data_IF_993672510947
#
_entry.id   IF_993672510947
#
_cell.length_a   1.000
_cell.length_b   1.000
_cell.length_c   1.000
_cell.angle_alpha   90.00
_cell.angle_beta   90.00
_cell.angle_gamma   90.00
#
_symmetry.space_group_name_H-M   'P 1'
#
loop_
_entity.id
_entity.type
_entity.pdbx_description
1 polymer ?
#
# COMPACT_ATOMS: atom_id res chain seq x y z
N UNK A 1 -1.51 -26.85 -44.67
CA UNK A 1 -0.86 -26.74 -45.61
C UNK A 1 -0.74 -25.01 -45.99
N UNK A 2 -0.31 -23.67 -45.25
CA UNK A 2 -0.50 -23.04 -45.49
C UNK A 2 0.71 -22.23 -44.67
N UNK A 3 2.17 -22.15 -45.33
CA UNK A 3 3.22 -21.25 -44.12
C UNK A 3 3.22 -20.04 -43.83
N UNK A 4 3.14 -20.03 -42.61
CA UNK A 4 4.31 -19.98 -41.93
C UNK A 4 5.54 -18.96 -41.97
N UNK A 5 5.40 -17.26 -41.83
CA UNK A 5 6.14 -16.45 -41.81
C UNK A 5 6.20 -15.19 -40.95
N UNK A 6 6.07 -15.22 -39.97
CA UNK A 6 6.42 -13.79 -39.07
C UNK A 6 7.38 -13.58 -38.16
N UNK A 7 8.90 -13.01 -38.70
CA UNK A 7 9.90 -12.90 -37.90
C UNK A 7 9.44 -12.33 -36.70
N UNK A 8 9.45 -12.79 -35.70
CA UNK A 8 9.60 -11.83 -33.88
C UNK A 8 11.44 -11.21 -33.90
N UNK A 9 11.03 -10.10 -34.16
CA UNK A 9 12.49 -9.53 -34.16
C UNK A 9 12.40 -9.02 -32.14
N UNK A 10 12.60 -9.80 -31.38
CA UNK A 10 13.11 -9.73 -30.54
C UNK A 10 14.83 -8.96 -30.15
N UNK A 11 14.52 -7.63 -29.61
CA UNK A 11 15.48 -6.67 -29.09
C UNK A 11 16.15 -7.13 -27.77
N UNK A 12 16.99 -8.27 -27.70
CA UNK A 12 17.89 -8.28 -26.29
C UNK A 12 18.49 -6.84 -26.11
N UNK A 13 18.17 -6.07 -25.42
CA UNK A 13 18.71 -4.96 -24.59
C UNK A 13 19.65 -5.22 -23.48
N UNK A 14 20.42 -6.45 -23.07
CA UNK A 14 21.12 -7.06 -21.93
C UNK A 14 22.34 -5.99 -22.64
N UNK A 15 22.73 -4.58 -21.74
CA UNK A 15 24.02 -4.44 -21.16
C UNK A 15 23.86 -3.45 -20.15
N UNK A 16 24.48 -4.17 -19.38
CA UNK A 16 25.51 -3.51 -18.20
C UNK A 16 25.42 -1.82 -17.83
N UNK A 17 25.56 -2.07 -16.81
CA UNK A 17 26.44 -1.28 -15.76
C UNK A 17 26.85 -1.60 -14.56
N UNK A 18 27.77 -2.31 -14.49
CA UNK A 18 28.68 -2.38 -13.51
C UNK A 18 29.35 -1.38 -13.05
N UNK A 19 29.08 -0.21 -12.05
CA UNK A 19 29.93 0.03 -11.16
C UNK A 19 29.42 0.99 -10.16
N UNK A 20 30.02 0.59 -8.94
CA UNK A 20 30.52 1.56 -7.39
C UNK A 20 29.23 1.78 -6.38
N UNK A 21 28.68 0.06 -5.99
CA UNK A 21 28.85 0.37 -4.54
C UNK A 21 29.57 1.18 -3.60
N UNK A 22 29.69 2.37 -3.47
CA UNK A 22 30.37 3.44 -2.47
C UNK A 22 29.50 3.08 -1.04
N UNK A 23 30.48 2.36 -0.38
CA UNK A 23 30.01 2.60 1.21
C UNK A 23 30.13 3.46 2.05
N UNK A 24 27.98 3.88 2.32
CA UNK A 24 27.66 4.62 3.33
C UNK A 24 27.27 3.45 4.60
N UNK A 25 28.24 3.71 5.20
CA UNK A 25 27.82 3.17 6.70
C UNK A 25 27.11 4.27 7.28
N UNK A 26 25.36 4.20 6.50
CA UNK A 26 24.78 4.88 7.51
C UNK A 26 24.36 3.81 8.98
N UNK A 27 24.62 4.30 9.96
CA UNK A 27 24.10 3.77 11.74
C UNK A 27 22.94 3.25 11.33
N UNK A 28 22.38 2.74 11.04
CA UNK A 28 21.34 1.69 10.92
C UNK A 28 20.87 0.81 12.39
N UNK A 29 21.07 1.56 13.06
CA UNK A 29 20.82 1.43 14.57
C UNK A 29 19.82 -0.08 14.59
N UNK A 30 20.58 -1.48 14.92
CA UNK A 30 20.11 -2.81 14.50
C UNK A 30 18.46 -2.57 15.36
N UNK A 31 17.47 -2.34 14.29
CA UNK A 31 15.97 -2.32 14.64
C UNK A 31 16.38 -4.13 15.01
N UNK A 32 16.93 -4.91 16.07
CA UNK A 32 16.91 -6.25 16.10
C UNK A 32 15.73 -6.14 16.34
N UNK A 33 15.16 -7.36 15.86
CA UNK A 33 13.92 -7.65 16.20
C UNK A 33 14.00 -7.93 17.71
N UNK A 34 13.09 -7.51 18.13
CA UNK A 34 13.12 -7.71 20.13
C UNK A 34 13.06 -9.89 19.89
N UNK A 35 14.29 -9.78 20.55
CA UNK A 35 14.43 -11.22 20.60
C UNK A 35 13.62 -11.73 22.12
N UNK A 36 12.41 -11.82 21.27
CA UNK A 36 11.25 -12.76 22.78
C UNK A 36 9.80 -12.12 21.92
N UNK A 37 10.35 -13.37 20.70
CA UNK A 37 8.87 -14.41 20.27
C UNK A 37 9.31 -15.69 20.29
N UNK A 38 9.48 -16.07 21.64
CA UNK A 38 9.65 -17.15 21.99
C UNK A 38 8.19 -17.92 21.94
N UNK A 39 7.93 -18.78 20.86
CA UNK A 39 6.16 -18.76 20.52
C UNK A 39 5.62 -19.37 21.79
N UNK A 40 4.35 -18.65 22.32
CA UNK A 40 3.77 -18.81 23.44
C UNK A 40 2.55 -20.26 22.89
N UNK A 41 3.07 -20.96 21.82
CA UNK A 41 2.25 -22.23 21.81
C UNK A 41 3.42 -23.40 22.43
N UNK A 42 3.09 -23.83 23.45
CA UNK A 42 1.66 -24.98 23.78
C UNK A 42 1.47 -24.75 25.35
N UNK A 43 1.44 -23.86 26.04
CA UNK A 43 1.20 -23.64 27.14
C UNK A 43 -0.06 -23.13 27.63
N UNK A 44 -1.46 -23.79 27.35
CA UNK A 44 -2.39 -24.01 27.80
C UNK A 44 -3.11 -22.81 28.42
N UNK A 45 -2.87 -21.68 27.71
CA UNK A 45 -2.98 -20.12 28.06
C UNK A 45 -4.29 -19.67 28.24
N UNK A 46 -5.30 -19.36 29.16
CA UNK A 46 -6.64 -19.16 29.18
C UNK A 46 -7.02 -18.43 28.37
N UNK A 47 -8.29 -18.75 27.94
CA UNK A 47 -8.90 -17.81 26.86
C UNK A 47 -9.23 -16.31 26.98
N UNK A 48 -8.44 -15.99 28.24
CA UNK A 48 -8.26 -14.61 28.65
C UNK A 48 -6.99 -13.69 27.80
N UNK A 49 -6.35 -14.71 27.48
CA UNK A 49 -4.96 -14.16 26.63
C UNK A 49 -5.11 -14.05 25.64
N UNK A 50 -6.22 -14.27 24.73
CA UNK A 50 -6.08 -13.79 23.43
C UNK A 50 -7.08 -12.67 22.99
N UNK A 51 -8.08 -12.42 23.94
CA UNK A 51 -8.69 -10.65 24.15
C UNK A 51 -7.73 -9.48 24.73
N UNK A 52 -6.74 -9.95 25.90
CA UNK A 52 -6.29 -9.47 26.14
C UNK A 52 -4.81 -9.01 24.89
N UNK A 53 -4.08 -10.24 24.70
CA UNK A 53 -3.01 -9.45 23.53
C UNK A 53 -3.91 -9.06 22.03
N UNK A 54 -5.05 -9.00 21.64
CA UNK A 54 -5.82 -8.50 20.69
C UNK A 54 -5.75 -6.73 21.25
N UNK A 55 -5.74 -6.47 22.16
CA UNK A 55 -5.95 -5.40 23.01
C UNK A 55 -4.69 -4.45 23.39
N UNK A 56 -3.74 -5.61 23.80
CA UNK A 56 -1.95 -5.11 24.12
C UNK A 56 -1.98 -4.58 22.58
N UNK A 57 -1.88 -5.39 21.27
CA UNK A 57 -1.38 -4.70 20.19
C UNK A 57 -2.16 -3.85 19.47
N UNK A 58 -3.73 -3.68 20.31
CA UNK A 58 -4.18 -2.20 19.24
C UNK A 58 -3.79 -1.16 20.27
N UNK A 59 -3.25 -1.37 21.71
CA UNK A 59 -2.89 -0.35 22.57
C UNK A 59 -1.68 -0.01 22.03
N UNK A 60 -0.65 -0.98 21.50
CA UNK A 60 0.87 -0.71 21.10
C UNK A 60 1.17 0.71 21.38
N UNK A 61 2.11 1.40 21.81
CA UNK A 61 2.21 2.92 21.78
C UNK A 61 2.90 3.02 20.83
N UNK A 62 4.13 2.06 20.27
CA UNK A 62 4.23 2.84 18.62
C UNK A 62 3.11 2.69 17.61
N UNK A 63 1.56 1.97 17.75
CA UNK A 63 0.30 2.23 16.89
C UNK A 63 -0.02 3.39 17.01
N UNK A 64 -0.05 3.69 19.04
CA UNK A 64 -0.97 5.02 18.98
C UNK A 64 -0.22 6.04 18.63
N UNK A 65 1.19 6.18 18.80
CA UNK A 65 1.77 7.20 18.30
C UNK A 65 1.80 7.10 16.87
N UNK A 66 1.69 6.38 15.74
CA UNK A 66 1.62 6.28 14.49
C UNK A 66 0.47 6.62 14.53
N UNK A 67 -0.96 6.14 14.49
CA UNK A 67 -2.49 7.10 14.51
C UNK A 67 -2.40 7.79 14.98
N UNK A 68 -1.86 8.72 16.04
CA UNK A 68 -1.44 10.26 16.20
C UNK A 68 -0.92 10.78 15.25
N UNK A 69 -0.30 10.48 14.79
CA UNK A 69 0.58 11.12 13.67
C UNK A 69 -0.05 10.98 12.05
N UNK A 70 -0.83 10.15 12.24
CA UNK A 70 -1.95 10.07 10.75
C UNK A 70 -3.17 11.09 11.15
N UNK A 71 -3.32 11.59 12.43
CA UNK A 71 -4.73 12.51 12.81
C UNK A 71 -3.96 13.65 12.81
N UNK A 72 -2.54 13.86 13.00
CA UNK A 72 -2.41 15.77 12.89
C UNK A 72 -2.55 16.19 11.43
N UNK A 73 -3.23 16.94 11.25
CA UNK A 73 -3.25 17.60 10.19
C UNK A 73 -1.84 18.23 9.48
N UNK A 74 -1.46 17.42 8.87
CA UNK A 74 -0.80 17.25 7.78
C UNK A 74 -0.41 18.85 7.00
N UNK A 75 -1.36 19.63 6.99
CA UNK A 75 -1.33 20.97 6.54
C UNK A 75 -2.70 21.57 7.14
N UNK A 76 -2.32 22.45 8.70
CA UNK A 76 -3.45 23.00 9.12
C UNK A 76 -3.03 24.12 7.87
N UNK A 77 -3.73 24.99 7.34
CA UNK A 77 -4.31 26.01 6.58
C UNK A 77 -3.72 27.37 7.16
N UNK A 78 -2.28 27.63 7.18
CA UNK A 78 -1.91 28.93 7.58
C UNK A 78 -1.37 30.07 6.73
N UNK A 79 -2.03 31.22 6.39
CA UNK A 79 -1.74 31.86 5.34
C UNK A 79 -0.50 32.88 5.26
N UNK A 80 -0.31 32.78 6.42
CA UNK A 80 1.11 33.71 7.32
C UNK A 80 2.39 32.90 6.36
N UNK A 81 2.47 31.82 6.31
CA UNK A 81 3.80 30.93 6.39
C UNK A 81 3.53 29.86 5.01
N UNK A 82 3.30 30.44 3.99
CA UNK A 82 3.04 29.96 2.73
C UNK A 82 4.55 29.51 2.71
N UNK A 83 5.43 30.09 2.31
CA UNK A 83 7.05 30.08 2.27
C UNK A 83 7.79 28.78 3.32
N UNK A 84 7.64 28.75 4.18
CA UNK A 84 8.12 28.14 5.25
C UNK A 84 7.53 26.79 4.73
N UNK A 85 6.57 26.63 4.22
CA UNK A 85 6.05 25.25 4.04
C UNK A 85 6.13 25.02 2.01
N UNK A 86 6.40 25.95 1.74
CA UNK A 86 6.82 25.69 0.27
C UNK A 86 8.64 25.31 0.23
N UNK A 87 9.06 25.36 1.57
CA UNK A 87 10.78 24.83 1.66
C UNK A 87 10.59 24.05 2.68
N UNK A 88 9.58 23.21 2.59
CA UNK A 88 9.10 22.39 4.22
C UNK A 88 10.00 21.59 3.25
N UNK A 89 11.04 20.22 3.64
CA UNK A 89 11.52 19.22 3.64
C UNK A 89 10.83 17.95 3.46
N UNK A 90 10.11 18.12 4.67
CA UNK A 90 9.44 16.70 5.45
C UNK A 90 8.70 16.49 4.43
N UNK A 91 8.49 15.37 4.08
CA UNK A 91 7.02 14.40 3.29
C UNK A 91 7.43 14.51 2.00
N UNK A 92 8.75 15.11 1.49
CA UNK A 92 8.35 15.12 -0.35
C UNK A 92 10.08 14.19 -0.30
N UNK A 93 9.65 13.96 -1.46
CA UNK A 93 11.02 12.82 -1.98
C UNK A 93 11.83 13.88 -2.98
N UNK A 94 12.71 14.50 -1.68
CA UNK A 94 13.72 15.19 -2.22
C UNK A 94 14.68 15.05 -2.84
N UNK A 95 15.14 13.67 -2.70
CA UNK A 95 16.02 12.79 -3.15
C UNK A 95 16.06 12.51 -4.47
N UNK A 96 14.69 12.55 -4.98
CA UNK A 96 14.25 12.19 -6.00
C UNK A 96 14.39 13.54 -7.28
N UNK A 97 13.96 14.69 -6.41
CA UNK A 97 13.87 15.91 -7.51
C UNK A 97 15.26 16.85 -7.39
N UNK A 98 16.21 16.46 -6.29
CA UNK A 98 17.18 17.45 -6.38
C UNK A 98 18.92 16.96 -6.61
N UNK A 99 18.58 15.25 -7.49
CA UNK A 99 19.41 14.60 -8.00
C UNK A 99 19.31 15.36 -9.36
N UNK A 100 18.35 15.29 -10.14
CA UNK A 100 18.48 15.99 -11.48
C UNK A 100 18.73 17.02 -11.33
N UNK A 101 18.20 17.71 -10.36
CA UNK A 101 18.17 19.39 -10.35
C UNK A 101 20.19 19.92 -10.11
N UNK A 102 20.17 19.14 -9.48
CA UNK A 102 21.75 19.41 -9.01
C UNK A 102 22.92 18.91 -10.39
N UNK A 103 22.18 18.00 -10.82
CA UNK A 103 22.52 17.70 -12.20
C UNK A 103 22.72 18.63 -13.48
N UNK A 104 21.38 19.37 -13.78
CA UNK A 104 20.94 20.28 -14.71
C UNK A 104 21.88 21.54 -14.04
N UNK A 105 22.31 21.74 -12.90
CA UNK A 105 22.89 22.90 -12.26
C UNK A 105 24.38 22.89 -12.84
N UNK A 106 25.02 21.50 -12.49
CA UNK A 106 26.19 21.61 -12.94
C UNK A 106 26.87 21.36 -14.00
N UNK A 107 25.70 20.35 -14.76
CA UNK A 107 25.72 20.87 -16.61
C UNK A 107 25.77 22.62 -17.03
N UNK A 108 25.15 22.76 -16.86
CA UNK A 108 25.22 24.28 -16.96
C UNK A 108 26.00 25.37 -16.36
N UNK A 109 26.63 25.02 -15.55
CA UNK A 109 27.84 26.03 -14.73
C UNK A 109 29.02 24.97 -15.49
N UNK A 110 28.98 23.61 -16.07
CA UNK A 110 30.30 23.15 -16.64
C UNK A 110 30.42 24.26 -18.10
N UNK A 111 29.57 24.61 -19.14
CA UNK A 111 29.08 24.88 -20.39
C UNK A 111 29.10 26.36 -19.77
N UNK A 112 28.60 27.18 -18.94
CA UNK A 112 29.40 28.49 -18.74
C UNK A 112 30.41 28.97 -18.64
N UNK A 113 31.69 27.68 -17.83
CA UNK A 113 32.60 28.10 -17.38
C UNK A 113 33.82 27.56 -18.94
N UNK A 114 32.64 26.65 -19.70
CA UNK A 114 33.79 25.92 -20.39
C UNK A 114 33.63 27.39 -21.63
N UNK A 115 32.72 28.42 -22.07
CA UNK A 115 32.50 29.53 -22.52
C UNK A 115 33.22 30.62 -21.76
N UNK A 116 33.42 31.24 -20.67
CA UNK A 116 34.37 32.08 -20.13
C UNK A 116 35.93 31.51 -20.25
N UNK A 117 36.03 29.88 -19.87
CA UNK A 117 37.53 30.11 -20.37
C UNK A 117 38.05 30.48 -21.70
N UNK A 118 37.27 29.83 -22.96
CA UNK A 118 37.11 30.12 -24.06
C UNK A 118 37.19 31.04 -24.88
N UNK A 119 36.33 32.19 -24.06
CA UNK A 119 36.36 33.77 -24.40
C UNK A 119 37.52 34.39 -23.99
N UNK A 120 38.03 34.22 -22.59
CA UNK A 120 39.36 34.55 -22.28
C UNK A 120 40.04 34.07 -22.65
N UNK A 121 40.24 32.85 -23.31
CA UNK A 121 42.03 32.68 -24.49
C UNK A 121 41.93 33.14 -25.68
N UNK A 122 40.53 33.65 -26.21
CA UNK A 122 40.01 33.94 -27.92
C UNK A 122 41.18 35.13 -27.75
N UNK A 123 41.51 36.23 -27.10
CA UNK A 123 42.27 37.59 -27.01
C UNK A 123 43.52 36.62 -27.88
N UNK A 124 44.02 35.64 -28.01
CA UNK A 124 45.08 35.33 -28.77
C UNK A 124 44.91 34.75 -30.21
N UNK A 125 43.64 34.35 -30.01
CA UNK A 125 43.34 33.46 -31.56
C UNK A 125 42.20 33.76 -32.33
N UNK A 126 42.57 34.70 -33.11
CA UNK A 126 41.09 34.53 -34.38
C UNK A 126 40.28 33.63 -34.90
N UNK A 127 41.10 32.76 -35.05
CA UNK A 127 39.79 31.50 -35.37
C UNK A 127 39.29 30.64 -34.64
N UNK A 128 39.80 30.96 -33.08
CA UNK A 128 38.99 30.89 -31.50
C UNK A 128 37.45 31.79 -31.66
N UNK A 129 37.63 32.70 -32.20
CA UNK A 129 36.30 33.28 -31.72
C UNK A 129 35.65 33.60 -33.08
N UNK A 130 35.72 33.21 -33.96
CA UNK A 130 35.01 32.74 -35.16
C UNK A 130 34.01 31.23 -34.99
N UNK A 131 35.08 30.28 -34.25
CA UNK A 131 33.74 29.26 -34.13
C UNK A 131 32.84 29.43 -33.01
N UNK A 132 33.69 30.34 -31.56
CA UNK A 132 32.59 30.45 -30.74
C UNK A 132 31.54 31.57 -30.90
N UNK A 133 31.33 32.61 -32.17
CA UNK A 133 30.53 33.48 -32.54
C UNK A 133 29.71 32.50 -33.19
N UNK A 134 29.51 31.34 -33.71
CA UNK A 134 28.98 30.42 -35.03
C UNK A 134 28.02 29.36 -34.14
N UNK A 135 28.57 29.42 -33.27
CA UNK A 135 27.78 28.30 -31.80
C UNK A 135 27.04 29.15 -31.33
N UNK A 136 26.88 30.35 -30.67
CA UNK A 136 26.28 30.82 -30.14
C UNK A 136 25.33 31.47 -30.91
N UNK A 137 25.41 31.80 -32.34
CA UNK A 137 23.83 31.77 -33.16
C UNK A 137 23.29 31.03 -33.57
N UNK A 138 24.32 29.60 -33.58
CA UNK A 138 23.55 28.15 -33.60
C UNK A 138 22.11 28.03 -32.64
N UNK A 139 22.70 28.39 -31.15
CA UNK A 139 22.13 28.28 -29.90
C UNK A 139 20.82 29.42 -29.81
N UNK A 140 21.30 30.66 -30.14
CA UNK A 140 20.36 31.24 -30.51
C UNK A 140 19.13 31.36 -31.74
N UNK A 141 19.43 30.66 -33.11
CA UNK A 141 18.53 29.83 -33.30
C UNK A 141 17.66 29.46 -32.80
N UNK A 142 18.20 28.26 -32.06
CA UNK A 142 17.48 27.42 -31.11
C UNK A 142 16.89 27.50 -30.51
N UNK A 143 16.95 28.83 -29.57
CA UNK A 143 15.78 29.58 -28.49
C UNK A 143 14.20 29.54 -29.84
N UNK A 144 14.57 29.99 -30.69
CA UNK A 144 12.94 30.38 -31.50
C UNK A 144 12.17 29.07 -31.79
N UNK A 145 13.08 27.86 -30.87
CA UNK A 145 12.44 26.62 -31.67
C UNK A 145 12.14 25.89 -30.10
N UNK A 146 12.36 26.47 -29.02
CA UNK A 146 12.02 26.04 -27.56
C UNK A 146 11.01 26.61 -27.26
N UNK A 147 11.22 27.95 -27.27
CA UNK A 147 9.73 28.53 -26.91
C UNK A 147 8.59 27.96 -27.12
N UNK A 148 8.33 28.12 -28.35
CA UNK A 148 6.63 27.32 -28.74
C UNK A 148 6.56 25.92 -28.27
N UNK A 149 7.69 25.36 -27.83
CA UNK A 149 7.78 23.79 -27.32
C UNK A 149 7.07 23.90 -25.71
N UNK A 150 7.44 25.09 -25.09
CA UNK A 150 7.30 24.96 -23.91
C UNK A 150 6.00 24.64 -23.39
N UNK A 151 4.93 25.61 -24.23
CA UNK A 151 3.45 25.14 -24.02
C UNK A 151 3.14 23.77 -24.59
N UNK A 152 3.12 23.35 -25.30
CA UNK A 152 2.70 21.98 -25.73
C UNK A 152 3.29 21.13 -24.00
N UNK A 153 4.33 21.09 -23.73
CA UNK A 153 4.82 20.61 -23.20
C UNK A 153 4.13 21.09 -21.76
N UNK A 154 4.04 22.12 -21.60
CA UNK A 154 3.19 22.48 -20.11
C UNK A 154 2.06 21.79 -19.64
N UNK A 155 1.38 21.73 -20.86
CA UNK A 155 -0.06 21.32 -20.75
C UNK A 155 0.03 19.62 -21.12
N UNK A 156 0.77 19.50 -21.58
CA UNK A 156 1.08 17.66 -21.49
C UNK A 156 1.56 17.19 -19.87
N UNK A 157 2.44 18.22 -19.25
CA UNK A 157 2.62 17.96 -18.09
C UNK A 157 1.63 18.12 -17.02
N UNK A 158 0.51 19.14 -17.45
CA UNK A 158 -0.63 19.49 -16.16
C UNK A 158 -1.83 18.09 -16.32
N UNK A 159 -2.16 18.30 -17.85
CA UNK A 159 -2.87 16.85 -18.04
C UNK A 159 -2.25 15.56 -17.32
N UNK A 160 -1.19 15.34 -17.40
CA UNK A 160 -0.65 13.52 -16.63
C UNK A 160 -0.70 14.05 -15.13
N UNK A 161 -0.42 15.69 -14.28
CA UNK A 161 -0.40 15.41 -13.09
C UNK A 161 -2.12 15.56 -12.76
N UNK A 162 -2.79 16.17 -13.56
CA UNK A 162 -4.25 15.69 -13.20
C UNK A 162 -4.86 14.11 -13.22
N UNK A 163 -4.78 13.63 -14.54
CA UNK A 163 -4.86 12.54 -14.29
C UNK A 163 -4.15 11.32 -12.94
N UNK A 164 -2.83 12.08 -12.69
CA UNK A 164 -2.22 11.50 -11.51
C UNK A 164 -3.27 11.33 -10.27
N UNK A 165 -3.36 12.93 -10.03
CA UNK A 165 -3.88 12.56 -8.84
C UNK A 165 -5.21 12.32 -8.63
N UNK A 166 -6.32 12.14 -10.15
CA UNK A 166 -8.03 11.87 -9.78
C UNK A 166 -7.53 10.41 -9.06
N UNK A 167 -6.37 9.23 -9.97
CA UNK A 167 -6.10 8.08 -9.49
C UNK A 167 -5.99 7.91 -7.96
N UNK A 168 -5.14 9.23 -7.38
CA UNK A 168 -4.56 9.32 -5.93
C UNK A 168 -5.49 8.91 -5.12
N UNK A 169 -6.71 9.89 -5.57
CA UNK A 169 -8.05 10.47 -4.50
C UNK A 169 -9.08 9.37 -4.42
N UNK A 170 -8.89 8.38 -6.11
CA UNK A 170 -9.91 7.58 -5.90
C UNK A 170 -9.42 6.25 -5.29
N UNK A 171 -7.83 6.06 -5.53
CA UNK A 171 -7.52 5.01 -4.57
C UNK A 171 -7.79 5.00 -3.50
N UNK A 172 -7.23 6.43 -2.98
CA UNK A 172 -7.69 6.93 -1.38
C UNK A 172 -9.26 6.83 -1.08
N UNK A 173 -10.02 6.99 -1.67
CA UNK A 173 -11.82 7.26 -1.60
C UNK A 173 -11.89 5.64 -1.57
N UNK A 174 -11.58 4.73 -2.18
CA UNK A 174 -11.88 3.07 -2.15
C UNK A 174 -11.12 2.65 -0.90
N UNK A 175 -10.14 2.40 -0.48
CA UNK A 175 -9.45 3.02 0.73
C UNK A 175 -10.18 3.24 2.17
N UNK A 176 -10.81 4.33 1.87
CA UNK A 176 -11.45 5.32 3.02
C UNK A 176 -12.81 4.17 3.11
N UNK A 177 -13.98 4.03 2.26
CA UNK A 177 -14.61 3.22 2.50
C UNK A 177 -14.62 2.03 2.62
N UNK A 178 -13.31 1.05 2.13
CA UNK A 178 -13.35 -0.18 2.95
C UNK A 178 -13.23 0.03 4.44
N UNK A 179 -12.48 1.09 4.88
CA UNK A 179 -12.23 1.18 6.74
C UNK A 179 -13.58 1.27 6.95
N UNK A 180 -14.62 2.45 6.40
CA UNK A 180 -16.17 2.93 6.88
C UNK A 180 -17.11 1.94 6.76
N UNK A 181 -16.77 0.90 5.84
CA UNK A 181 -17.25 -0.66 5.43
C UNK A 181 -17.09 -1.30 6.98
N UNK A 182 -15.89 -1.93 7.17
CA UNK A 182 -14.91 -2.84 8.32
C UNK A 182 -15.70 -2.12 9.31
N UNK A 183 -15.45 -1.09 9.56
CA UNK A 183 -16.42 -0.47 11.25
C UNK A 183 -18.20 -0.80 11.46
N UNK A 184 -18.57 0.04 10.19
CA UNK A 184 -20.00 -0.45 9.59
C UNK A 184 -20.48 -2.36 10.10
N UNK A 185 -19.84 -2.80 9.46
CA UNK A 185 -19.55 -4.70 9.39
C UNK A 185 -19.20 -5.04 10.84
N UNK A 186 -18.33 -4.50 11.53
CA UNK A 186 -17.83 -5.00 12.93
C UNK A 186 -19.02 -4.50 14.16
N UNK A 187 -19.87 -3.03 13.53
CA UNK A 187 -21.25 -2.94 14.78
C UNK A 187 -22.35 -3.70 14.23
N UNK A 188 -22.74 -3.71 13.16
CA UNK A 188 -23.69 -4.76 12.98
C UNK A 188 -23.47 -5.97 13.68
N UNK A 189 -22.43 -6.87 13.21
CA UNK A 189 -22.00 -8.04 13.83
C UNK A 189 -22.15 -8.33 15.05
N UNK A 190 -21.55 -7.21 16.16
CA UNK A 190 -21.47 -6.78 17.11
C UNK A 190 -23.26 -6.67 18.30
N UNK A 191 -24.04 -5.63 17.20
CA UNK A 191 -25.25 -5.84 17.94
C UNK A 191 -26.01 -7.24 17.47
N UNK A 192 -26.12 -7.74 16.51
CA UNK A 192 -27.04 -9.08 15.96
C UNK A 192 -26.42 -9.91 17.15
N UNK A 193 -25.01 -10.30 16.88
CA UNK A 193 -24.30 -11.20 18.03
C UNK A 193 -24.85 -10.83 19.64
N UNK A 194 -24.45 -10.38 20.19
CA UNK A 194 -24.54 -9.64 22.02
C UNK A 194 -26.17 -9.56 21.97
N UNK A 195 -26.95 -8.84 21.00
CA UNK A 195 -28.46 -7.79 21.59
C UNK A 195 -29.08 -9.13 22.51
N UNK A 196 -29.03 -10.70 21.88
CA UNK A 196 -29.98 -11.56 22.27
C UNK A 196 -29.60 -11.65 24.03
N UNK A 197 -28.07 -11.69 24.46
CA UNK A 197 -27.96 -12.15 25.65
C UNK A 197 -28.26 -11.05 26.92
N UNK A 198 -28.23 -9.27 26.10
CA UNK A 198 -27.84 -8.23 27.03
C UNK A 198 -29.46 -8.24 27.73
N UNK A 199 -30.17 -8.77 26.08
CA UNK A 199 -32.03 -9.11 26.58
C UNK A 199 -32.15 -9.69 28.13
N UNK A 200 -31.47 -11.02 28.05
CA UNK A 200 -31.70 -11.96 29.04
C UNK A 200 -30.95 -11.20 30.46
N UNK A 201 -30.07 -11.07 30.14
CA UNK A 201 -29.49 -10.72 31.51
C UNK A 201 -30.22 -9.68 32.44
N UNK A 202 -31.28 -9.03 31.61
CA UNK A 202 -32.06 -7.89 32.40
C UNK A 202 -32.99 -8.88 33.13
N UNK A 203 -33.45 -9.92 32.80
CA UNK A 203 -34.24 -10.41 33.50
C UNK A 203 -34.30 -11.54 34.06
N UNK A 204 -33.25 -12.33 34.21
CA UNK A 204 -32.87 -13.72 34.64
C UNK A 204 -31.91 -13.43 36.17
N UNK A 205 -31.05 -12.22 35.84
CA UNK A 205 -29.83 -11.98 36.98
C UNK A 205 -28.72 -12.60 36.38
N UNK A 206 -27.34 -12.60 37.14
CA UNK A 206 -26.45 -12.96 37.23
C UNK A 206 -25.80 -14.39 36.78
N UNK A 207 -26.90 -15.32 36.93
CA UNK A 207 -26.88 -16.59 36.42
C UNK A 207 -26.67 -16.90 35.31
N UNK A 208 -25.30 -18.08 34.62
CA UNK A 208 -24.77 -18.34 33.60
C UNK A 208 -25.66 -18.35 32.42
N UNK A 209 -25.41 -17.09 31.87
CA UNK A 209 -26.38 -17.29 30.35
C UNK A 209 -25.31 -17.65 29.58
N UNK A 210 -25.51 -19.50 29.25
CA UNK A 210 -24.75 -20.61 28.50
C UNK A 210 -24.57 -19.65 26.89
N UNK A 211 -23.01 -20.06 26.58
CA UNK A 211 -22.61 -19.78 25.27
C UNK A 211 -22.23 -18.30 25.32
N UNK A 212 -22.57 -17.10 25.83
CA UNK A 212 -22.23 -15.44 25.75
C UNK A 212 -20.34 -15.86 25.55
N UNK A 213 -19.70 -16.81 26.17
CA UNK A 213 -17.95 -16.40 25.83
C UNK A 213 -18.10 -17.32 24.55
N UNK A 214 -18.51 -18.14 24.08
CA UNK A 214 -18.48 -18.73 22.69
C UNK A 214 -19.06 -17.40 21.54
N UNK A 215 -19.72 -16.79 21.93
CA UNK A 215 -20.49 -15.69 20.61
C UNK A 215 -19.59 -14.52 20.97
N UNK A 216 -18.85 -14.18 22.39
CA UNK A 216 -17.39 -13.67 22.45
C UNK A 216 -16.23 -14.01 21.90
N UNK A 217 -16.02 -15.44 21.77
CA UNK A 217 -14.89 -15.47 20.81
C UNK A 217 -15.00 -15.98 19.14
N UNK A 218 -16.72 -16.02 18.69
CA UNK A 218 -16.63 -15.58 17.96
C UNK A 218 -16.46 -14.35 16.80
N UNK A 219 -17.33 -13.45 18.07
CA UNK A 219 -17.11 -11.92 17.82
C UNK A 219 -15.39 -12.03 17.48
N UNK A 220 -14.75 -11.63 18.38
CA UNK A 220 -13.12 -11.88 18.54
C UNK A 220 -12.73 -12.16 16.81
N UNK A 221 -12.95 -13.55 16.70
CA UNK A 221 -12.10 -14.23 15.43
C UNK A 221 -12.64 -13.12 14.32
N UNK A 222 -14.38 -12.86 14.24
CA UNK A 222 -14.91 -12.01 13.17
C UNK A 222 -14.13 -10.87 13.22
N UNK A 223 -13.78 -10.03 14.39
CA UNK A 223 -12.80 -8.75 14.52
C UNK A 223 -11.65 -8.89 13.38
N UNK A 224 -10.92 -10.12 14.07
CA UNK A 224 -9.21 -9.97 13.89
C UNK A 224 -9.36 -10.55 12.02
N UNK A 225 -10.46 -11.06 11.53
CA UNK A 225 -10.30 -11.20 10.11
C UNK A 225 -10.83 -10.12 9.52
N UNK A 226 -11.69 -9.56 10.12
CA UNK A 226 -12.19 -8.09 9.44
C UNK A 226 -10.75 -7.10 9.19
N UNK A 227 -10.29 -7.22 10.34
CA UNK A 227 -9.21 -6.33 10.55
C UNK A 227 -7.51 -6.36 9.91
N UNK A 228 -7.70 -7.38 9.42
CA UNK A 228 -6.59 -8.51 8.53
C UNK A 228 -6.76 -8.21 7.57
N UNK A 229 -8.34 -8.14 6.99
CA UNK A 229 -8.71 -7.48 5.25
C UNK A 229 -8.32 -6.80 4.83
N UNK A 230 -7.86 -5.09 5.17
CA UNK A 230 -7.41 -3.89 4.81
C UNK A 230 -5.92 -4.01 4.78
N UNK A 231 -5.32 -4.64 5.51
CA UNK A 231 -3.40 -5.22 5.43
C UNK A 231 -3.59 -6.12 4.51
N UNK A 232 -4.36 -7.11 4.61
CA UNK A 232 -3.96 -8.34 3.26
C UNK A 232 -4.10 -7.18 1.56
N UNK A 233 -4.84 -6.44 1.75
CA UNK A 233 -5.41 -5.57 0.43
C UNK A 233 -4.38 -4.87 0.29
N UNK A 234 -4.02 -4.17 1.49
CA UNK A 234 -1.94 -2.89 1.28
C UNK A 234 -1.11 -4.01 0.85
N UNK A 235 -0.83 -4.93 0.97
CA UNK A 235 0.27 -5.73 1.00
C UNK A 235 0.21 -7.13 -0.34
N UNK A 236 -1.00 -6.86 -0.75
CA UNK A 236 -1.32 -7.10 -2.04
C UNK A 236 -1.10 -5.83 -3.38
N UNK A 237 -1.82 -4.66 -3.10
CA UNK A 237 -1.63 -3.74 -3.96
C UNK A 237 -0.47 -3.34 -4.27
N UNK A 238 0.30 -3.35 -3.48
CA UNK A 238 2.05 -2.76 -2.87
C UNK A 238 2.79 -3.84 -2.66
N UNK A 239 3.15 -5.32 -3.25
CA UNK A 239 4.19 -6.09 -2.90
C UNK A 239 5.98 -4.97 -3.09
N UNK A 240 6.41 -5.13 -1.84
CA UNK A 240 7.38 -4.15 -1.76
C UNK A 240 7.93 -5.12 -2.64
N UNK A 241 8.91 -4.42 -3.82
CA UNK A 241 10.03 -5.18 -4.65
C UNK A 241 11.54 -5.40 -3.99
N UNK A 242 10.86 -7.19 -3.73
CA UNK A 242 12.32 -7.56 -3.09
C UNK A 242 13.01 -8.40 -4.23
N UNK A 243 14.10 -8.07 -3.91
CA UNK A 243 15.22 -9.26 -4.43
C UNK A 243 15.04 -10.06 -3.99
N UNK A 244 15.35 -11.12 -4.19
CA UNK A 244 14.97 -12.99 -3.78
C UNK A 244 15.87 -13.27 -2.50
N UNK A 245 17.31 -12.15 -2.55
CA UNK A 245 17.67 -11.98 -1.46
C UNK A 245 17.27 -11.33 -0.10
N UNK A 246 16.64 -10.26 -0.23
CA UNK A 246 15.23 -10.02 0.95
C UNK A 246 13.86 -10.80 1.31
N UNK A 247 13.78 -12.24 0.97
CA UNK A 247 12.45 -12.91 0.86
C UNK A 247 12.29 -12.81 2.80
N UNK A 248 13.33 -13.35 3.10
CA UNK A 248 13.17 -13.67 4.72
C UNK A 248 12.54 -12.77 5.69
N UNK A 249 13.46 -11.46 5.07
CA UNK A 249 13.04 -10.07 5.40
C UNK A 249 11.33 -9.48 5.32
N UNK A 250 10.83 -10.12 3.85
CA UNK A 250 9.89 -9.46 3.41
C UNK A 250 8.43 -10.42 4.48
N UNK A 251 9.24 -11.61 4.20
CA UNK A 251 8.46 -12.93 5.27
C UNK A 251 8.08 -12.54 6.90
N UNK A 252 9.38 -12.27 7.21
CA UNK A 252 9.33 -11.78 8.87
C UNK A 252 8.30 -9.92 8.88
N UNK A 253 8.09 -9.62 8.18
CA UNK A 253 7.95 -7.96 8.40
C UNK A 253 6.25 -8.52 7.97
N UNK A 254 6.18 -8.94 7.13
CA UNK A 254 4.35 -9.44 6.64
C UNK A 254 3.86 -10.24 7.88
N UNK A 255 4.65 -11.23 7.95
CA UNK A 255 4.36 -12.05 9.34
C UNK A 255 3.87 -11.31 10.66
N UNK A 256 4.90 -10.47 11.12
CA UNK A 256 4.89 -9.26 12.20
C UNK A 256 3.08 -8.19 11.76
N UNK A 257 3.11 -7.91 10.72
CA UNK A 257 1.73 -7.22 10.33
C UNK A 257 0.92 -8.24 10.80
N UNK A 258 0.51 -9.30 9.78
CA UNK A 258 -0.61 -10.71 10.32
C UNK A 258 -0.55 -11.35 11.30
N UNK A 259 0.46 -11.88 12.17
CA UNK A 259 0.60 -12.59 13.06
C UNK A 259 0.19 -11.72 14.57
N UNK A 260 0.17 -11.28 14.42
CA UNK A 260 -0.54 -10.74 15.54
C UNK A 260 -1.89 -10.03 16.08
N UNK A 261 -2.91 -10.39 14.43
CA UNK A 261 -4.18 -10.21 14.22
C UNK A 261 -4.58 -11.94 14.42
N UNK A 262 -3.56 -12.78 13.40
CA UNK A 262 -4.86 -14.15 12.89
C UNK A 262 -4.18 -14.82 13.70
N UNK A 263 -4.24 -16.46 13.73
CA UNK A 263 -3.75 -17.08 14.40
C UNK A 263 -2.30 -17.93 13.71
N UNK A 264 -1.29 -18.50 13.67
CA UNK A 264 -0.16 -18.33 13.19
C UNK A 264 -0.20 -19.29 11.87
N UNK A 265 -1.48 -20.54 12.39
CA UNK A 265 -1.85 -21.00 11.00
C UNK A 265 -2.84 -20.37 9.84
N UNK A 266 -3.15 -20.02 10.23
CA UNK A 266 -3.79 -18.86 9.48
C UNK A 266 -3.08 -17.24 8.56
N UNK A 267 -2.59 -17.32 9.30
CA UNK A 267 -1.12 -16.31 8.76
C UNK A 267 -0.55 -17.19 7.88
N UNK A 268 -0.03 -18.39 8.39
CA UNK A 268 0.49 -19.24 7.27
C UNK A 268 -0.34 -19.74 6.05
N UNK A 269 -1.23 -19.14 6.24
CA UNK A 269 -2.08 -20.14 4.77
C UNK A 269 -2.65 -18.68 3.81
N UNK A 270 -2.43 -17.52 4.64
CA UNK A 270 -2.62 -16.18 4.00
C UNK A 270 -1.19 -15.96 3.36
N UNK A 271 -0.32 -15.80 3.86
CA UNK A 271 1.06 -15.68 3.31
C UNK A 271 1.40 -17.21 2.05
N UNK A 272 1.36 -18.43 2.78
CA UNK A 272 2.05 -19.41 2.04
C UNK A 272 1.11 -19.96 0.82
N UNK A 273 -0.03 -19.51 0.49
CA UNK A 273 -1.41 -19.84 -0.24
C UNK A 273 -0.69 -19.19 -1.31
N UNK A 274 0.25 -17.85 -1.33
CA UNK A 274 1.26 -17.14 -2.01
C UNK A 274 2.22 -17.50 -2.50
N UNK A 275 2.74 -18.33 -1.74
CA UNK A 275 4.55 -18.72 -2.01
C UNK A 275 4.16 -20.11 -2.76
N UNK A 276 3.63 -21.15 -2.43
CA UNK A 276 4.21 -23.11 -3.15
C UNK A 276 3.66 -22.22 -4.81
N UNK A 277 3.70 -21.41 -5.24
CA UNK A 277 3.40 -21.13 -6.79
C UNK A 277 4.90 -20.46 -7.43
N UNK A 278 6.04 -20.30 -6.31
CA UNK A 278 7.21 -19.74 -7.19
C UNK A 278 8.04 -20.64 -7.38
N UNK A 279 8.25 -22.14 -7.06
CA UNK A 279 9.31 -22.80 -6.75
C UNK A 279 9.26 -23.56 -8.35
N UNK A 280 8.47 -23.57 -9.29
CA UNK A 280 8.43 -24.33 -10.57
C UNK A 280 7.15 -23.63 -11.56
N UNK A 281 7.06 -23.03 -10.88
CA UNK A 281 5.45 -22.43 -11.89
C UNK A 281 5.46 -21.10 -11.77
N UNK A 282 6.71 -20.75 -11.38
CA UNK A 282 7.14 -19.33 -11.34
C UNK A 282 7.60 -18.89 -13.33
N UNK A 283 7.63 -19.68 -13.64
CA UNK A 283 7.70 -19.52 -15.38
C UNK A 283 6.56 -18.91 -15.87
N UNK A 284 5.12 -19.79 -15.63
CA UNK A 284 3.84 -18.90 -16.09
C UNK A 284 3.27 -17.61 -15.15
N UNK A 285 4.05 -17.62 -13.99
CA UNK A 285 3.31 -16.29 -13.53
C UNK A 285 1.67 -16.45 -13.24
N UNK A 286 1.35 -17.58 -12.76
CA UNK A 286 0.34 -17.38 -11.85
C UNK A 286 0.24 -17.58 -10.42
N UNK A 287 -0.28 -16.64 -10.02
CA UNK A 287 -0.21 -16.23 -8.35
C UNK A 287 -1.37 -17.27 -8.30
N UNK A 288 -1.33 -18.22 -7.32
CA UNK A 288 -2.29 -19.14 -7.07
C UNK A 288 -3.63 -19.02 -6.36
N UNK A 289 -3.32 -17.78 -5.35
CA UNK A 289 -4.70 -16.87 -4.55
C UNK A 289 -4.07 -15.88 -3.98
N UNK A 290 -5.47 -14.42 -4.28
CA UNK A 290 -5.23 -13.58 -3.49
C UNK A 290 -5.29 -13.78 -2.18
N UNK A 291 -4.43 -13.10 -1.06
CA UNK A 291 -4.60 -13.07 0.82
C UNK A 291 -6.02 -11.92 0.94
N UNK A 292 -6.34 -10.87 -0.15
CA UNK A 292 -7.81 -10.51 0.29
C UNK A 292 -8.91 -11.19 0.13
N UNK A 293 -8.76 -12.15 -1.07
CA UNK A 293 -9.71 -13.00 -1.31
C UNK A 293 -9.71 -14.11 -0.07
N UNK A 294 -8.64 -14.85 0.24
CA UNK A 294 -8.58 -15.67 1.24
C UNK A 294 -9.43 -15.08 2.54
N UNK A 295 -9.17 -13.67 2.99
CA UNK A 295 -9.86 -13.22 4.40
C UNK A 295 -11.13 -13.08 4.12
N UNK A 296 -11.91 -12.67 2.59
CA UNK A 296 -13.19 -12.36 2.58
C UNK A 296 -13.64 -13.52 2.54
N UNK A 297 -13.37 -14.81 2.03
CA UNK A 297 -13.64 -16.29 2.12
C UNK A 297 -14.04 -16.84 3.65
N UNK A 298 -13.17 -16.30 4.60
CA UNK A 298 -13.02 -16.78 6.19
C UNK A 298 -14.10 -15.82 6.37
N UNK A 299 -14.44 -14.54 5.79
CA UNK A 299 -15.18 -13.32 6.81
C UNK A 299 -16.61 -14.29 5.97
N UNK A 300 -17.00 -14.81 4.71
CA UNK A 300 -18.43 -15.01 4.57
C UNK A 300 -18.78 -16.79 5.08
N UNK A 301 -17.69 -17.26 5.61
CA UNK A 301 -17.64 -18.72 6.64
C UNK A 301 -18.89 -18.11 8.24
N UNK A 302 -17.34 -17.27 8.66
CA UNK A 302 -17.46 -16.00 9.83
C UNK A 302 -19.21 -15.57 9.91
N UNK A 303 -19.45 -14.51 9.09
CA UNK A 303 -20.84 -14.25 8.94
C UNK A 303 -22.25 -15.27 8.82
N UNK A 304 -21.61 -16.30 8.31
CA UNK A 304 -22.84 -17.68 8.83
C UNK A 304 -22.83 -17.84 9.80
N UNK A 305 -21.30 -18.37 10.82
CA UNK A 305 -21.65 -18.96 11.83
C UNK A 305 -22.45 -17.75 12.97
N UNK A 306 -22.01 -16.72 12.78
CA UNK A 306 -22.45 -15.16 13.24
C UNK A 306 -24.22 -15.32 13.25
N UNK A 307 -24.36 -15.69 12.41
CA UNK A 307 -25.98 -15.65 11.50
C UNK A 307 -26.35 -16.14 12.26
N UNK A 308 -25.79 -17.31 12.45
CA UNK A 308 -26.78 -19.12 12.79
C UNK A 308 -26.71 -19.39 13.89
N UNK A 309 -25.46 -18.11 14.85
CA UNK A 309 -25.26 -19.07 15.95
C UNK A 309 -26.72 -19.73 17.14
N UNK A 310 -26.00 -20.61 17.55
CA UNK A 310 -27.16 -21.37 18.94
C UNK A 310 -27.01 -20.63 19.93
N UNK A 311 -28.06 -20.07 20.30
CA UNK A 311 -28.35 -19.33 21.54
C UNK A 311 -28.80 -20.64 22.79
N UNK A 312 -28.12 -21.21 23.46
CA UNK A 312 -28.61 -22.04 24.84
C UNK A 312 -28.91 -21.16 25.83
N UNK A 313 -30.14 -21.25 26.81
CA UNK A 313 -30.57 -20.65 27.62
C UNK A 313 -30.98 -19.50 27.41
N UNK A 314 -31.10 -18.63 26.27
CA UNK A 314 -31.79 -17.83 25.68
C UNK A 314 -33.77 -17.96 25.59
N UNK A 315 -34.43 -17.69 26.46
CA UNK A 315 -35.21 -17.83 26.53
C UNK A 315 -36.42 -16.95 25.21
N UNK A 316 -35.43 -15.69 24.75
CA UNK A 316 -35.92 -15.28 23.10
C UNK A 316 -34.77 -15.18 21.99
N UNK A 317 -34.33 -16.48 21.63
CA UNK A 317 -33.26 -16.40 20.42
C UNK A 317 -34.60 -15.93 19.46
N UNK A 318 -33.15 -15.18 18.57
CA UNK A 318 -33.66 -14.64 17.19
C UNK A 318 -34.25 -15.68 16.25
N UNK A 319 -35.14 -14.88 15.82
CA UNK A 319 -36.16 -15.62 14.65
C UNK A 319 -35.10 -16.01 13.90
N UNK A 320 -35.40 -17.25 13.11
CA UNK A 320 -34.81 -17.45 11.70
C UNK A 320 -35.43 -16.37 10.81
N UNK A 321 -36.09 -16.17 11.09
CA UNK A 321 -36.21 -14.24 9.70
C UNK A 321 -35.14 -13.63 10.14
N UNK A 322 -35.16 -13.43 11.23
CA UNK A 322 -34.10 -12.51 11.81
C UNK A 322 -32.66 -12.68 11.40
N UNK A 323 -32.59 -13.96 11.97
CA UNK A 323 -30.88 -14.63 11.48
C UNK A 323 -30.73 -14.30 10.01
N UNK A 324 -31.77 -14.32 8.99
CA UNK A 324 -31.80 -14.37 7.57
C UNK A 324 -31.22 -12.94 7.08
N UNK A 325 -32.07 -12.10 7.76
CA UNK A 325 -31.94 -10.43 7.50
C UNK A 325 -30.53 -10.52 8.00
N UNK A 326 -30.21 -10.68 9.15
CA UNK A 326 -28.27 -10.20 9.46
C UNK A 326 -27.69 -10.80 8.70
N UNK A 327 -27.48 -12.00 8.20
CA UNK A 327 -26.84 -12.98 7.05
C UNK A 327 -26.62 -12.36 5.86
N UNK A 328 -28.14 -12.13 5.31
CA UNK A 328 -28.05 -10.80 3.78
C UNK A 328 -27.41 -9.73 4.41
N UNK A 329 -27.67 -9.10 5.49
CA UNK A 329 -26.55 -7.46 5.76
C UNK A 329 -25.36 -7.55 5.90
N UNK A 330 -24.92 -8.66 6.44
CA UNK A 330 -22.93 -8.47 7.09
C UNK A 330 -22.94 -9.09 5.57
N UNK A 331 -23.33 -9.79 4.53
CA UNK A 331 -22.97 -10.74 3.42
C UNK A 331 -23.03 -9.54 2.11
N UNK A 332 -23.77 -8.66 2.25
CA UNK A 332 -23.97 -7.20 1.35
C UNK A 332 -23.09 -6.12 1.67
N UNK A 333 -22.42 -6.12 3.18
CA UNK A 333 -21.14 -5.21 3.39
C UNK A 333 -19.73 -5.95 2.99
N UNK A 334 -19.64 -7.13 3.05
CA UNK A 334 -18.51 -8.00 2.23
C UNK A 334 -18.56 -8.13 1.19
N UNK A 335 -19.34 -7.84 0.43
CA UNK A 335 -19.95 -7.92 -0.99
C UNK A 335 -19.17 -6.29 -1.29
N UNK A 336 -19.69 -5.57 -0.34
CA UNK A 336 -19.38 -4.21 -0.64
C UNK A 336 -17.43 -4.04 -0.24
N UNK A 337 -16.95 -4.85 0.63
CA UNK A 337 -15.24 -4.60 0.70
C UNK A 337 -14.65 -5.52 -0.44
N UNK A 338 -15.37 -6.72 -0.90
CA UNK A 338 -14.82 -6.92 -2.65
C UNK A 338 -14.85 -6.02 -3.90
N UNK A 339 -15.92 -5.29 -3.46
CA UNK A 339 -16.35 -3.82 -4.63
C UNK A 339 -15.06 -3.45 -4.56
N UNK A 340 -14.73 -2.76 -3.17
CA UNK A 340 -13.93 -1.37 -3.00
C UNK A 340 -12.17 -1.92 -3.23
N UNK A 341 -11.81 -3.44 -2.85
CA UNK A 341 -11.03 -3.78 -3.32
C UNK A 341 -10.60 -4.02 -4.50
N UNK A 342 -11.55 -4.01 -5.38
CA UNK A 342 -11.21 -4.88 -6.94
C UNK A 342 -11.25 -3.71 -7.60
N UNK A 343 -11.75 -2.37 -7.28
CA UNK A 343 -12.10 -0.89 -7.25
C UNK A 343 -10.11 -0.72 -7.37
N UNK A 344 -9.52 -0.68 -6.35
CA UNK A 344 -8.26 -0.36 -6.25
C UNK A 344 -7.30 -1.04 -6.77
N UNK A 345 -7.56 -2.21 -7.23
CA UNK A 345 -6.70 -3.53 -7.91
C UNK A 345 -6.42 -3.25 -9.19
N UNK A 346 -8.21 -2.60 -9.96
CA UNK A 346 -8.08 -2.09 -11.23
C UNK A 346 -7.28 -0.69 -11.71
N UNK A 347 -7.21 -0.10 -10.65
CA UNK A 347 -5.99 1.31 -10.59
C UNK A 347 -5.03 1.23 -10.62
N UNK A 348 -4.44 -0.06 -9.84
CA UNK A 348 -3.21 -0.41 -9.62
C UNK A 348 -2.64 -1.64 -11.04
N UNK A 349 -3.65 -2.05 -11.64
CA UNK A 349 -3.49 -3.09 -12.85
C UNK A 349 -3.33 -2.32 -13.92
N UNK A 350 -3.85 -1.20 -13.95
CA UNK A 350 -4.17 -0.15 -15.22
C UNK A 350 -3.29 0.91 -15.30
N UNK A 351 -1.73 0.62 -15.35
CA UNK A 351 -0.48 1.92 -15.23
C UNK A 351 -0.96 3.12 -16.19
N UNK A 352 -0.67 4.24 -15.90
CA UNK A 352 -0.90 5.21 -16.98
C UNK A 352 -0.17 4.88 -18.60
N UNK A 353 -1.05 4.85 -19.73
CA UNK A 353 -0.28 4.55 -21.02
C UNK A 353 1.38 4.99 -21.03
N UNK A 354 1.67 4.48 -21.69
CA UNK A 354 2.96 4.48 -21.94
C UNK A 354 3.44 5.52 -22.91
N UNK A 355 2.50 5.62 -23.33
CA UNK A 355 2.70 6.60 -24.78
C UNK A 355 2.16 8.22 -24.14
N UNK A 356 1.44 8.02 -23.18
CA UNK A 356 1.73 9.52 -22.23
C UNK A 356 3.11 9.59 -21.43
N UNK A 357 3.41 8.72 -20.73
CA UNK A 357 5.17 9.16 -20.48
C UNK A 357 6.04 9.36 -21.13
N UNK A 358 6.36 8.51 -22.22
CA UNK A 358 7.13 8.32 -23.51
C UNK A 358 7.37 10.17 -23.88
N UNK A 359 6.07 10.18 -24.32
CA UNK A 359 5.31 11.90 -25.39
C UNK A 359 5.57 12.86 -24.12
N UNK A 360 6.00 12.53 -22.94
CA UNK A 360 6.49 14.19 -21.64
C UNK A 360 8.12 13.79 -22.11
N UNK A 361 8.57 12.55 -22.07
CA UNK A 361 10.32 12.94 -21.74
C UNK A 361 10.91 12.93 -23.61
N UNK A 362 10.26 12.28 -24.47
CA UNK A 362 10.97 13.24 -25.68
C UNK A 362 10.15 14.65 -25.74
#
# INVERSE_FOLDING_TARGET
MCSDSASELRISLNSRSSSRTSLINNDASAIRPPAIYQTASEAGGGRGSLLQGTLEVILDPARLEALSSCDRDVLTYDSYNFFSRMFSIRGRNTRMVLAPLISLFLWGLVWSLLFLRLESSSYYNENVSRYVSTTQHFFEAKDNLITPLLTPLSFLLTFRLARSAVRFWDARAAMGKLIEICRSNMADVAVGLMSPFRRTRSKLGDEQVGNEQEAMELLCEYSQWLAAFPIATKHYLRPETFTTKNYSKAYAKQRCEYGRLVSDVDAQKMIFECENSFGEASKVGVRVRDPPLVSLNRLHQLAWDVAYFEYEGVTKAPTPHAQSILFSRITDQINILCGSYGAMERIALTPLPFVYVVRSIL
#
